data_IF_512591169342
#
_entry.id   IF_512591169342
#
_cell.length_a   1.000
_cell.length_b   1.000
_cell.length_c   1.000
_cell.angle_alpha   90.00
_cell.angle_beta   90.00
_cell.angle_gamma   90.00
#
_symmetry.space_group_name_H-M   'P 1'
#
loop_
_entity.id
_entity.type
_entity.pdbx_description
1 polymer ?
#
# COMPACT_ATOMS: atom_id res chain seq x y z
N UNK A 1 11.84 -9.89 22.01
CA UNK A 1 10.50 -8.89 21.07
C UNK A 1 9.71 -9.69 19.99
N UNK A 2 8.09 -10.38 20.54
CA UNK A 2 7.83 -10.64 18.97
C UNK A 2 7.04 -9.20 18.60
N UNK A 3 7.26 -9.36 17.33
CA UNK A 3 6.22 -8.52 16.87
C UNK A 3 5.40 -9.01 16.35
N UNK A 4 4.03 -9.05 16.92
CA UNK A 4 3.03 -9.61 16.49
C UNK A 4 2.22 -8.73 15.76
N UNK A 5 1.47 -9.82 14.36
CA UNK A 5 1.35 -9.22 13.08
C UNK A 5 -0.37 -9.41 13.20
N UNK A 6 -1.30 -8.22 13.17
CA UNK A 6 -2.50 -8.97 12.51
C UNK A 6 -2.76 -8.45 10.95
N UNK A 7 -2.87 -10.22 10.79
CA UNK A 7 -3.33 -9.68 9.15
C UNK A 7 -4.14 -9.36 8.72
N UNK A 8 -5.21 -9.48 9.53
CA UNK A 8 -6.18 -8.45 8.83
C UNK A 8 -6.16 -7.15 9.14
N UNK A 9 -5.84 -6.55 9.93
CA UNK A 9 -5.47 -5.49 10.41
C UNK A 9 -4.52 -4.98 9.39
N UNK A 10 -3.52 -5.45 8.67
CA UNK A 10 -2.53 -5.08 7.65
C UNK A 10 -2.83 -5.29 6.46
N UNK A 11 -4.26 -5.84 5.96
CA UNK A 11 -4.45 -6.29 4.76
C UNK A 11 -5.86 -4.69 4.64
N UNK A 12 -6.45 -4.31 6.09
CA UNK A 12 -6.99 -3.22 6.04
C UNK A 12 -6.46 -1.64 5.27
N UNK A 13 -4.88 -1.86 5.91
CA UNK A 13 -4.01 -0.85 6.26
C UNK A 13 -3.66 -1.06 4.55
N UNK A 14 -2.83 -2.17 4.57
CA UNK A 14 -3.11 -2.05 2.87
C UNK A 14 -3.98 -1.33 1.73
N UNK A 15 -4.47 -1.82 2.14
CA UNK A 15 -6.21 -1.58 0.91
C UNK A 15 -6.79 0.25 1.35
N UNK A 16 -6.01 0.90 2.33
CA UNK A 16 -6.55 1.75 2.26
C UNK A 16 -5.61 2.67 1.71
N UNK A 17 -4.15 2.46 1.96
CA UNK A 17 -2.59 2.65 0.87
C UNK A 17 -3.17 2.81 -0.50
N UNK A 18 -3.52 1.47 -0.53
CA UNK A 18 -3.70 1.68 -2.08
C UNK A 18 -5.12 2.49 -2.73
N UNK A 19 -6.10 2.45 -2.17
CA UNK A 19 -6.86 3.59 -2.40
C UNK A 19 -6.27 5.19 -2.14
N UNK A 20 -5.84 5.46 -1.42
CA UNK A 20 -4.70 6.43 -1.59
C UNK A 20 -4.20 6.74 -2.58
N UNK A 21 -3.39 6.31 -2.75
CA UNK A 21 -2.57 6.15 -4.25
C UNK A 21 -2.99 6.08 -5.27
N UNK A 22 -4.56 5.29 -5.51
CA UNK A 22 -4.96 5.86 -6.81
C UNK A 22 -5.85 6.78 -7.06
N UNK A 23 -6.46 7.27 -5.42
CA UNK A 23 -6.93 8.97 -5.16
C UNK A 23 -6.42 9.75 -5.89
N UNK A 24 -5.03 9.99 -5.51
CA UNK A 24 -4.09 11.00 -5.65
C UNK A 24 -3.59 11.02 -7.19
N UNK A 25 -3.43 9.46 -7.96
CA UNK A 25 -2.61 9.41 -9.10
C UNK A 25 -4.60 9.91 -10.11
N UNK A 26 -5.55 9.68 -9.72
CA UNK A 26 -6.64 10.05 -10.31
C UNK A 26 -6.34 11.82 -10.65
N UNK A 27 -6.64 12.32 -9.30
CA UNK A 27 -6.56 13.74 -9.12
C UNK A 27 -5.41 14.68 -9.91
N UNK A 28 -4.26 14.10 -10.17
CA UNK A 28 -2.88 14.23 -10.28
C UNK A 28 -2.75 14.26 -12.14
N UNK A 29 -3.71 12.91 -12.60
CA UNK A 29 -4.27 13.44 -14.19
C UNK A 29 -5.37 14.35 -14.54
N UNK A 30 -5.83 14.53 -13.72
CA UNK A 30 -7.11 16.20 -13.85
C UNK A 30 -5.81 17.50 -13.64
N UNK A 31 -4.87 17.73 -13.64
CA UNK A 31 -4.20 18.57 -13.28
C UNK A 31 -3.50 18.91 -15.10
N UNK A 32 -3.74 19.67 -15.31
CA UNK A 32 -3.34 20.60 -16.31
C UNK A 32 -2.14 20.64 -17.04
N UNK A 33 -1.96 19.79 -18.25
CA UNK A 33 -0.36 19.68 -18.55
C UNK A 33 0.56 21.34 -19.02
N UNK A 34 -0.47 22.12 -19.04
CA UNK A 34 -0.11 23.46 -19.59
C UNK A 34 -1.05 24.55 -19.32
N UNK A 35 -0.75 25.58 -19.61
CA UNK A 35 -1.17 27.77 -19.06
C UNK A 35 -1.16 28.10 -20.12
N UNK A 36 -2.16 28.39 -20.87
CA UNK A 36 -2.18 29.32 -22.29
C UNK A 36 -2.46 31.12 -21.42
N UNK A 37 -1.04 31.60 -22.08
CA UNK A 37 -1.00 33.37 -20.90
C UNK A 37 0.18 33.77 -21.32
N UNK A 38 1.32 33.02 -22.08
CA UNK A 38 2.96 34.01 -21.94
C UNK A 38 3.38 33.80 -20.94
N UNK A 39 4.95 34.77 -21.03
CA UNK A 39 5.67 34.11 -20.08
C UNK A 39 5.24 33.40 -18.16
N UNK A 40 4.45 34.66 -18.17
CA UNK A 40 4.09 34.27 -16.35
C UNK A 40 3.04 33.17 -16.44
N UNK A 41 2.45 32.54 -17.84
CA UNK A 41 1.70 31.15 -17.51
C UNK A 41 2.83 30.43 -17.69
N UNK A 42 3.76 30.66 -18.56
CA UNK A 42 4.97 29.11 -18.24
C UNK A 42 5.25 29.16 -16.69
N UNK A 43 5.53 30.02 -15.94
CA UNK A 43 6.72 30.07 -14.72
C UNK A 43 5.06 29.38 -13.94
N UNK A 44 3.81 29.38 -14.09
CA UNK A 44 2.58 28.75 -13.41
C UNK A 44 2.90 27.19 -13.80
N UNK A 45 3.10 27.18 -15.32
CA UNK A 45 2.71 25.82 -15.59
C UNK A 45 4.29 24.92 -14.88
N UNK A 46 5.27 25.20 -14.89
CA UNK A 46 6.41 24.99 -14.40
C UNK A 46 6.55 24.56 -12.93
N UNK A 47 5.62 25.23 -11.80
CA UNK A 47 5.20 25.71 -10.83
C UNK A 47 4.46 24.09 -10.45
N UNK A 48 3.44 24.15 -11.37
CA UNK A 48 2.51 23.09 -11.39
C UNK A 48 3.20 21.84 -11.60
N UNK A 49 4.34 21.47 -13.00
CA UNK A 49 4.95 20.38 -13.10
C UNK A 49 5.57 19.34 -11.96
N UNK A 50 6.21 20.69 -11.14
CA UNK A 50 6.89 20.41 -10.06
C UNK A 50 5.76 19.76 -9.06
N UNK A 51 5.26 20.71 -8.36
CA UNK A 51 3.89 20.18 -7.57
C UNK A 51 3.16 18.56 -8.00
N UNK A 52 2.85 18.33 -9.22
CA UNK A 52 2.46 17.26 -9.92
C UNK A 52 3.07 16.33 -9.99
N UNK A 53 4.99 16.23 -9.76
CA UNK A 53 5.58 15.38 -9.97
C UNK A 53 6.09 14.58 -8.71
N UNK A 54 6.20 15.58 -7.64
CA UNK A 54 6.38 15.59 -6.59
C UNK A 54 4.90 14.55 -5.85
N UNK A 55 3.70 15.01 -6.13
CA UNK A 55 2.67 14.79 -5.57
C UNK A 55 2.66 13.23 -6.42
N UNK A 56 2.96 12.59 -7.44
CA UNK A 56 2.92 11.68 -8.27
C UNK A 56 3.86 10.24 -7.40
N UNK A 57 4.72 11.17 -6.94
CA UNK A 57 5.77 10.13 -6.12
C UNK A 57 5.37 9.78 -4.70
N UNK A 58 4.47 10.76 -4.24
CA UNK A 58 3.45 10.07 -3.06
C UNK A 58 2.76 9.37 -3.41
N UNK A 59 2.00 9.47 -4.28
CA UNK A 59 1.29 8.21 -4.69
C UNK A 59 1.68 7.26 -4.96
N UNK A 60 2.81 7.09 -5.61
CA UNK A 60 3.76 5.66 -5.74
C UNK A 60 4.02 4.93 -4.41
N UNK A 61 4.52 6.04 -3.46
CA UNK A 61 4.98 5.22 -2.21
C UNK A 61 3.64 4.89 -1.35
N UNK A 62 2.54 5.25 -1.31
CA UNK A 62 1.21 4.59 -1.13
C UNK A 62 0.97 3.29 -1.57
N UNK A 63 0.97 3.28 -2.83
CA UNK A 63 0.91 2.03 -3.72
C UNK A 63 1.28 0.95 -3.07
N UNK A 64 3.56 1.39 -3.08
CA UNK A 64 4.07 0.53 -2.48
C UNK A 64 3.93 -0.08 -1.35
N UNK A 65 3.41 0.86 -0.17
CA UNK A 65 3.25 0.85 1.18
C UNK A 65 2.39 -0.77 1.09
N UNK A 66 1.02 -0.37 0.24
CA UNK A 66 -0.13 -1.28 0.40
C UNK A 66 0.60 -2.49 -0.20
N UNK A 67 1.38 -2.32 -1.27
CA UNK A 67 2.04 -3.91 -1.53
C UNK A 67 2.67 -4.35 -0.43
N UNK A 68 3.33 -3.92 0.12
CA UNK A 68 4.37 -4.52 0.92
C UNK A 68 3.65 -4.69 2.15
N UNK A 69 2.38 -4.01 2.79
CA UNK A 69 1.75 -4.65 3.85
C UNK A 69 0.86 -5.81 3.66
N UNK A 70 0.25 -6.54 2.20
CA UNK A 70 0.01 -7.17 2.01
C UNK A 70 0.60 -8.39 1.34
N UNK A 71 1.97 -8.05 1.26
CA UNK A 71 2.99 -9.02 1.49
C UNK A 71 3.17 -9.74 2.58
N UNK A 72 2.92 -8.72 3.56
CA UNK A 72 3.64 -9.21 4.94
C UNK A 72 2.13 -9.98 5.65
N UNK A 73 1.23 -9.76 5.64
CA UNK A 73 0.16 -9.81 6.26
C UNK A 73 -0.31 -11.49 5.45
N UNK A 74 0.45 -11.65 4.10
CA UNK A 74 -0.06 -13.27 3.37
C UNK A 74 1.13 -14.14 4.13
N UNK A 75 2.21 -13.55 4.50
CA UNK A 75 3.16 -14.10 5.25
C UNK A 75 3.11 -14.59 6.54
N UNK A 76 2.48 -13.70 7.46
CA UNK A 76 1.75 -14.21 8.20
C UNK A 76 0.89 -15.00 8.90
N UNK A 77 -0.35 -15.04 7.73
CA UNK A 77 -1.12 -16.21 7.25
C UNK A 77 -0.55 -17.44 7.61
N UNK A 78 0.62 -17.34 5.84
CA UNK A 78 1.28 -18.71 5.77
C UNK A 78 2.19 -19.61 6.73
N UNK A 79 2.09 -18.45 7.66
CA UNK A 79 3.11 -18.77 8.68
C UNK A 79 2.51 -19.60 9.72
N UNK A 80 1.34 -18.45 10.12
CA UNK A 80 0.11 -19.76 10.80
C UNK A 80 -0.55 -20.74 10.87
N UNK A 81 -0.63 -21.06 9.23
CA UNK A 81 -1.32 -22.32 8.77
C UNK A 81 0.00 -23.32 8.46
N UNK A 82 1.19 -22.89 7.87
CA UNK A 82 2.01 -24.17 7.91
C UNK A 82 2.44 -23.96 9.85
N UNK A 83 2.39 -23.57 10.77
CA UNK A 83 2.24 -23.74 12.06
C UNK A 83 1.39 -24.95 12.37
N UNK A 84 -0.05 -24.32 12.17
CA UNK A 84 -1.35 -25.28 12.37
C UNK A 84 -1.01 -26.57 11.75
N UNK A 85 -0.67 -26.74 10.45
CA UNK A 85 -0.64 -28.03 9.61
C UNK A 85 0.63 -28.80 10.51
N UNK A 86 2.28 -28.52 11.00
CA UNK A 86 2.73 -29.02 12.20
C UNK A 86 2.16 -29.22 12.87
N UNK A 87 1.72 -29.13 13.99
CA UNK A 87 1.18 -29.31 15.15
C UNK A 87 -0.16 -30.26 15.15
N UNK A 88 -0.79 -30.48 14.23
CA UNK A 88 -1.70 -30.71 14.00
C UNK A 88 -1.88 -32.30 14.46
N UNK A 89 -0.99 -33.23 14.16
CA UNK A 89 -0.92 -34.57 14.08
C UNK A 89 -0.52 -34.62 15.78
N UNK A 90 0.14 -34.01 16.20
CA UNK A 90 0.07 -33.88 17.81
C UNK A 90 -1.04 -33.45 18.59
N UNK A 91 -1.74 -32.79 18.65
CA UNK A 91 -2.86 -32.22 18.86
C UNK A 91 -4.11 -33.65 18.81
N UNK A 92 -4.09 -33.76 17.92
CA UNK A 92 -5.05 -35.08 17.60
C UNK A 92 -4.13 -36.15 18.42
N UNK A 93 -3.37 -36.98 18.45
CA UNK A 93 -2.24 -37.84 19.30
C UNK A 93 -3.18 -37.58 20.85
N UNK A 94 -2.62 -36.07 20.63
CA UNK A 94 -3.40 -35.60 22.56
C UNK A 94 -4.76 -35.77 23.47
N UNK A 95 -5.35 -35.50 22.23
CA UNK A 95 -7.34 -35.69 22.18
C UNK A 95 -7.51 -37.35 22.04
N UNK A 96 -6.86 -38.06 21.46
CA UNK A 96 -7.27 -39.49 21.38
C UNK A 96 -6.76 -40.54 21.86
N UNK A 97 -6.39 -40.13 23.57
CA UNK A 97 -5.91 -40.73 24.55
C UNK A 97 -7.10 -40.64 25.54
#
# INVERSE_FOLDING_TARGET
MSIEIDPELALRDAGTHEEVGETLHTALNGVPSSVDGGIAANEVAVMIALAVGEAGAVADINTMIGGIMTDIANDAIRTDEGAREAFLPLLEGLMGE
#
